data_IF_404813984427
#
_entry.id   IF_404813984427
#
_cell.length_a   1.000
_cell.length_b   1.000
_cell.length_c   1.000
_cell.angle_alpha   90.00
_cell.angle_beta   90.00
_cell.angle_gamma   90.00
#
_symmetry.space_group_name_H-M   'P 1'
#
loop_
_entity.id
_entity.type
_entity.pdbx_description
1 polymer ?
#
# COMPACT_ATOMS: atom_id res chain seq x y z
N UNK A 1 61.74 10.17 0.06
CA UNK A 1 60.22 10.25 -0.04
C UNK A 1 59.72 9.13 -1.07
N UNK A 2 58.95 8.12 -0.63
CA UNK A 2 58.35 6.80 -0.84
C UNK A 2 57.00 7.30 -1.67
N UNK A 3 56.97 8.17 -2.99
CA UNK A 3 55.64 8.34 -3.07
C UNK A 3 54.75 7.26 -3.57
N UNK A 4 54.85 6.39 -4.17
CA UNK A 4 54.24 5.20 -4.16
C UNK A 4 52.69 4.57 -2.94
N UNK A 5 53.54 4.75 -1.57
CA UNK A 5 53.36 4.50 -0.85
C UNK A 5 52.04 5.51 -0.68
N UNK A 6 52.28 7.03 -0.80
CA UNK A 6 51.27 8.18 -0.73
C UNK A 6 49.91 7.92 -1.72
N UNK A 7 50.40 7.36 -2.36
CA UNK A 7 49.40 7.20 -3.37
C UNK A 7 48.53 6.14 -3.30
N UNK A 8 49.44 5.26 -3.08
CA UNK A 8 48.33 3.40 -2.39
C UNK A 8 47.40 3.86 -0.80
N UNK A 9 48.02 4.77 -0.20
CA UNK A 9 47.50 5.38 1.09
C UNK A 9 46.20 6.02 0.40
N UNK A 10 46.19 7.12 -0.41
CA UNK A 10 45.11 8.09 -0.98
C UNK A 10 44.32 7.42 -1.18
N UNK A 11 44.56 6.50 -2.05
CA UNK A 11 43.87 4.85 -3.09
C UNK A 11 42.67 4.37 -2.10
N UNK A 12 43.55 3.97 -0.98
CA UNK A 12 42.63 3.26 -0.02
C UNK A 12 41.62 3.85 0.81
N UNK A 13 41.83 5.76 0.68
CA UNK A 13 41.21 6.22 1.92
C UNK A 13 39.78 6.90 1.14
N UNK A 14 40.13 7.09 -0.46
CA UNK A 14 38.94 7.40 -1.52
C UNK A 14 38.07 6.00 -1.64
N UNK A 15 38.50 5.07 -1.78
CA UNK A 15 37.97 3.45 -1.65
C UNK A 15 37.29 3.30 -0.67
N UNK A 16 37.96 3.52 1.07
CA UNK A 16 36.61 3.35 2.28
C UNK A 16 35.79 4.52 2.10
N UNK A 17 35.50 5.78 2.06
CA UNK A 17 34.84 6.69 1.90
C UNK A 17 33.85 6.83 1.09
N UNK A 18 33.86 5.97 -0.29
CA UNK A 18 32.98 5.93 -1.50
C UNK A 18 31.91 4.58 -0.69
N UNK A 19 32.82 3.62 -0.15
CA UNK A 19 31.98 2.12 0.56
C UNK A 19 31.00 2.60 1.29
N UNK A 20 31.60 3.49 2.15
CA UNK A 20 30.79 4.09 3.58
C UNK A 20 29.68 5.46 3.15
N UNK A 21 29.97 6.33 2.11
CA UNK A 21 28.56 6.88 1.71
C UNK A 21 27.75 6.07 0.67
N UNK A 22 28.14 5.24 0.09
CA UNK A 22 27.10 3.94 -0.44
C UNK A 22 26.08 3.56 0.58
N UNK A 23 26.58 3.17 1.41
CA UNK A 23 26.02 2.20 2.89
C UNK A 23 25.50 3.46 3.37
N UNK A 24 25.61 4.70 3.52
CA UNK A 24 25.04 5.71 4.50
C UNK A 24 23.81 6.04 3.48
N UNK A 25 23.92 5.96 2.46
CA UNK A 25 23.07 6.42 1.05
C UNK A 25 21.59 5.56 0.96
N UNK A 26 22.35 4.33 1.29
CA UNK A 26 21.32 2.84 1.24
C UNK A 26 20.20 2.87 2.37
N UNK A 27 21.36 3.26 3.46
CA UNK A 27 20.11 2.94 5.15
C UNK A 27 19.18 4.23 4.84
N UNK A 28 19.65 5.81 4.47
CA UNK A 28 18.99 6.86 4.28
C UNK A 28 17.93 6.38 3.13
N UNK A 29 17.79 5.89 2.21
CA UNK A 29 16.87 5.37 1.34
C UNK A 29 15.76 4.29 1.43
N UNK A 30 16.38 3.66 2.09
CA UNK A 30 15.59 2.45 2.95
C UNK A 30 14.60 3.29 3.84
N UNK A 31 15.21 3.92 5.13
CA UNK A 31 14.41 4.49 5.59
C UNK A 31 13.32 5.66 5.19
N UNK A 32 13.41 6.30 4.15
CA UNK A 32 12.94 6.73 3.75
C UNK A 32 11.63 6.11 2.71
N UNK A 33 11.74 5.04 2.10
CA UNK A 33 11.30 4.31 1.37
C UNK A 33 10.03 3.63 2.31
N UNK A 34 10.22 3.25 3.51
CA UNK A 34 9.71 2.59 4.54
C UNK A 34 8.48 3.66 5.37
N UNK A 35 8.73 4.78 4.96
CA UNK A 35 7.46 5.45 5.09
C UNK A 35 6.37 5.48 3.67
N UNK A 36 6.52 5.34 2.94
CA UNK A 36 5.23 4.60 1.90
C UNK A 36 4.33 3.63 2.67
N UNK A 37 3.61 4.38 3.67
CA UNK A 37 2.48 3.49 4.40
C UNK A 37 1.84 3.00 3.46
N UNK A 38 2.10 1.20 3.58
CA UNK A 38 1.04 0.62 2.93
C UNK A 38 -0.60 1.12 3.11
N UNK A 39 -1.09 2.00 1.90
CA UNK A 39 -2.26 2.67 2.05
C UNK A 39 -3.46 1.44 2.26
N UNK A 40 -4.45 2.12 3.85
CA UNK A 40 -5.11 0.59 3.63
C UNK A 40 -6.33 1.05 2.67
N UNK A 41 -5.61 0.05 1.40
CA UNK A 41 -6.85 0.23 0.31
C UNK A 41 -8.16 -0.55 0.60
N UNK A 42 -9.12 0.24 1.18
CA UNK A 42 -10.58 -0.04 1.41
C UNK A 42 -10.97 -0.79 -0.03
N UNK A 43 -11.08 -2.14 -0.10
CA UNK A 43 -11.57 -2.95 -1.22
C UNK A 43 -13.42 -2.93 -1.21
N UNK A 44 -14.00 -2.57 -1.82
CA UNK A 44 -15.72 -3.00 -2.17
C UNK A 44 -16.25 -3.47 -3.18
N UNK A 45 -16.98 -4.37 -2.62
CA UNK A 45 -17.56 -4.98 -3.82
C UNK A 45 -19.40 -4.35 -4.05
N UNK A 46 -19.38 -4.52 -5.17
CA UNK A 46 -20.64 -4.30 -5.86
C UNK A 46 -21.54 -5.02 -6.30
N UNK A 47 -22.79 -5.45 -5.08
CA UNK A 47 -23.96 -6.13 -5.51
C UNK A 47 -25.22 -5.66 -5.95
N UNK A 48 -25.52 -6.54 -7.46
CA UNK A 48 -26.81 -5.93 -8.06
C UNK A 48 -28.24 -6.57 -7.32
N UNK A 49 -28.91 -5.97 -6.93
CA UNK A 49 -29.75 -6.98 -6.56
C UNK A 49 -31.87 -5.79 -7.07
N UNK A 50 -32.22 -6.19 -7.12
CA UNK A 50 -33.86 -5.70 -7.75
C UNK A 50 -33.92 -4.65 -8.21
N UNK A 51 -32.90 -4.71 -9.89
CA UNK A 51 -32.40 -3.75 -10.24
C UNK A 51 -31.69 -2.09 -9.66
N UNK A 52 -31.25 -2.55 -8.26
CA UNK A 52 -30.68 -1.53 -7.70
C UNK A 52 -29.19 -2.07 -7.09
N UNK A 53 -28.70 -1.16 -7.39
CA UNK A 53 -26.76 -1.72 -6.96
C UNK A 53 -26.02 -1.31 -5.75
N UNK A 54 -25.74 -1.99 -4.69
CA UNK A 54 -25.01 -1.46 -3.45
C UNK A 54 -24.12 -2.04 -3.07
N UNK A 55 -22.99 -0.35 -2.87
CA UNK A 55 -21.73 -1.36 -2.22
C UNK A 55 -21.82 -1.54 -1.22
N UNK A 56 -20.83 -2.86 -0.60
CA UNK A 56 -20.49 -3.05 0.52
C UNK A 56 -19.18 -3.30 0.49
N UNK A 57 -18.77 -3.49 2.01
CA UNK A 57 -16.61 -3.70 2.37
C UNK A 57 -16.65 -5.14 2.08
N UNK A 58 -15.49 -5.02 1.20
CA UNK A 58 -15.37 -6.49 0.72
C UNK A 58 -15.02 -7.86 1.97
N UNK A 59 -15.70 -8.83 1.74
CA UNK A 59 -15.32 -9.87 3.01
C UNK A 59 -15.14 -11.17 1.66
N UNK A 60 -13.79 -12.15 2.55
CA UNK A 60 -13.07 -12.61 2.43
C UNK A 60 -14.10 -13.84 1.52
N UNK A 61 -13.64 -14.24 0.16
CA UNK A 61 -14.57 -14.97 -0.57
C UNK A 61 -15.80 -14.66 -1.44
N UNK A 62 -15.81 -13.36 -1.64
CA UNK A 62 -16.16 -12.75 -2.84
C UNK A 62 -15.05 -12.46 -3.89
N UNK A 63 -16.58 -13.11 -4.79
CA UNK A 63 -15.55 -13.09 -6.52
C UNK A 63 -17.13 -12.75 -7.22
N UNK A 64 -16.80 -11.81 -8.53
CA UNK A 64 -17.42 -11.33 -9.24
C UNK A 64 -18.27 -12.65 -9.94
N UNK A 65 -19.81 -12.51 -10.21
CA UNK A 65 -20.47 -13.39 -10.07
C UNK A 65 -21.04 -14.06 -9.12
N UNK A 66 -20.81 -13.86 -8.10
CA UNK A 66 -21.11 -14.72 -6.63
C UNK A 66 -22.73 -14.89 -5.95
N UNK A 67 -23.46 -15.21 -5.88
CA UNK A 67 -24.74 -14.93 -5.72
C UNK A 67 -24.96 -14.64 -3.92
N UNK A 68 -25.52 -13.63 -3.54
CA UNK A 68 -25.73 -13.35 -2.59
C UNK A 68 -27.18 -12.56 -1.80
N UNK A 69 -27.33 -13.32 -0.65
CA UNK A 69 -28.54 -13.00 -0.31
C UNK A 69 -28.74 -11.22 -0.37
N UNK A 70 -29.61 -10.34 -0.93
CA UNK A 70 -30.03 -8.78 -0.41
C UNK A 70 -30.69 -8.70 1.08
N UNK A 71 -30.73 -7.76 1.43
CA UNK A 71 -30.78 -7.46 2.84
C UNK A 71 -32.48 -6.80 2.66
N UNK A 72 -32.70 -5.90 1.47
CA UNK A 72 -33.72 -5.49 1.44
C UNK A 72 -34.81 -6.41 -0.01
N UNK A 73 -34.38 -7.49 -0.94
CA UNK A 73 -35.16 -8.37 -1.43
C UNK A 73 -35.11 -9.78 -0.92
N UNK A 74 -35.72 -10.51 -0.53
CA UNK A 74 -35.95 -11.64 -0.48
C UNK A 74 -35.27 -12.68 -1.54
N UNK A 75 -34.71 -12.02 -2.53
CA UNK A 75 -34.52 -12.43 -4.09
C UNK A 75 -32.67 -12.46 -3.88
N UNK A 76 -32.17 -13.58 -4.51
CA UNK A 76 -30.87 -13.51 -4.71
C UNK A 76 -30.23 -12.85 -5.56
N UNK A 77 -29.20 -11.63 -5.03
CA UNK A 77 -28.08 -10.78 -5.71
C UNK A 77 -27.61 -11.47 -6.64
N UNK A 78 -26.28 -10.40 -6.95
CA UNK A 78 -24.88 -11.05 -7.69
C UNK A 78 -23.94 -10.01 -7.63
N UNK A 79 -22.97 -10.48 -6.93
CA UNK A 79 -21.68 -9.33 -7.37
C UNK A 79 -21.30 -9.14 -8.51
N UNK A 80 -21.31 -7.59 -9.16
CA UNK A 80 -21.02 -7.41 -10.43
C UNK A 80 -19.89 -6.58 -10.37
N UNK A 81 -19.36 -6.06 -9.42
CA UNK A 81 -18.05 -5.51 -9.70
C UNK A 81 -17.16 -5.46 -8.06
N UNK A 82 -15.88 -5.79 -8.18
CA UNK A 82 -14.74 -5.33 -6.85
C UNK A 82 -13.76 -4.33 -7.21
N UNK A 83 -13.43 -3.75 -6.57
CA UNK A 83 -12.64 -2.41 -7.16
C UNK A 83 -12.17 -1.91 -5.69
N UNK A 84 -10.85 -1.48 -5.80
CA UNK A 84 -10.53 -0.52 -4.63
C UNK A 84 -10.56 0.70 -4.83
N UNK A 85 -11.26 1.29 -3.62
CA UNK A 85 -11.62 2.56 -3.76
C UNK A 85 -10.40 3.77 -3.52
N UNK A 86 -10.03 4.48 -3.85
CA UNK A 86 -9.34 5.46 -3.61
C UNK A 86 -9.69 6.93 -2.53
N UNK A 87 -9.36 6.43 -1.62
CA UNK A 87 -10.36 7.24 -0.15
C UNK A 87 -9.26 8.55 0.00
N UNK A 88 -9.27 9.71 -0.69
CA UNK A 88 -8.70 10.93 -0.60
C UNK A 88 -8.27 10.48 0.98
N UNK A 89 -6.86 11.64 1.03
CA UNK A 89 -6.93 11.44 2.81
C UNK A 89 -7.11 12.30 3.39
N UNK A 90 -8.27 13.29 3.00
CA UNK A 90 -9.10 13.76 3.73
C UNK A 90 -10.44 13.22 4.56
N UNK A 91 -10.77 12.09 4.04
CA UNK A 91 -11.50 11.17 4.61
C UNK A 91 -11.67 10.36 5.36
N UNK A 92 -10.10 10.10 5.52
CA UNK A 92 -9.36 8.76 6.36
C UNK A 92 -9.91 9.47 8.03
N UNK A 93 -9.78 10.60 8.02
CA UNK A 93 -10.26 10.97 9.70
C UNK A 93 -11.13 10.45 10.42
N UNK A 94 -12.48 10.51 9.85
CA UNK A 94 -14.07 10.57 10.10
C UNK A 94 -14.37 8.87 9.85
N UNK A 95 -13.54 7.77 9.56
CA UNK A 95 -13.56 6.79 9.31
C UNK A 95 -13.19 5.81 10.32
N UNK A 96 -12.13 6.66 11.30
CA UNK A 96 -11.27 5.82 12.71
C UNK A 96 -12.08 6.58 13.84
N UNK A 97 -13.31 7.10 13.52
CA UNK A 97 -13.15 7.66 14.89
C UNK A 97 -14.36 5.97 15.78
N UNK A 98 -13.27 5.62 16.63
CA UNK A 98 -14.33 4.24 17.38
C UNK A 98 -15.22 5.43 18.05
N UNK A 99 -16.81 4.36 17.73
CA UNK A 99 -17.49 4.96 18.35
C UNK A 99 -17.77 4.90 20.10
N UNK A 100 -17.45 5.95 20.82
CA UNK A 100 -17.27 5.90 22.20
C UNK A 100 -18.68 6.29 22.65
#
# INVERSE_FOLDING_TARGET
>A
MNWDSQVVDLYMVIVLLSLTASLAYMLVQTYLRKTKKIEVQRIVSVIECCGKRFTRKFSRGDYVGKEVECSECEEKGRIVAIFVEKIEANKRRKAYEPHL
#
